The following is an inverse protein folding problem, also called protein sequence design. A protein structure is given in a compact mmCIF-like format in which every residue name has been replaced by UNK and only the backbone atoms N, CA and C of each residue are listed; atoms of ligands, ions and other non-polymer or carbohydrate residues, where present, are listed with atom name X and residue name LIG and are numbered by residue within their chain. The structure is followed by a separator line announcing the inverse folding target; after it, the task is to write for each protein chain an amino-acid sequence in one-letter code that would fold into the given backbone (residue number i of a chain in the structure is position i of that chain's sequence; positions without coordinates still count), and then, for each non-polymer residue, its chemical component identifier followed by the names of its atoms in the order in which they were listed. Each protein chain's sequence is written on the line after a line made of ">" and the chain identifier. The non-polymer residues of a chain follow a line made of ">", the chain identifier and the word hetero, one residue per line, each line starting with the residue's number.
data_IF_642020244300
#
_entry.id   IF_642020244300
#
_cell.length_a   1.000
_cell.length_b   1.000
_cell.length_c   1.000
_cell.angle_alpha   90.00
_cell.angle_beta   90.00
_cell.angle_gamma   90.00
#
_symmetry.space_group_name_H-M   'P 1'
#
loop_
_entity.id
_entity.type
_entity.pdbx_description
1 polymer ?
#
# COMPACT_ATOMS: atom_id res chain seq x y z
N UNK A 1 -5.34 -31.61 6.05
CA UNK A 1 -5.40 -29.90 5.58
C UNK A 1 -3.76 -29.35 5.28
N UNK A 2 -3.53 -28.47 4.50
CA UNK A 2 -1.91 -27.71 4.99
C UNK A 2 -1.90 -27.00 6.16
N UNK A 3 -0.92 -26.82 6.55
CA UNK A 3 -0.89 -26.16 7.98
C UNK A 3 -0.08 -24.86 7.22
N UNK A 4 -1.26 -23.91 6.66
CA UNK A 4 -1.24 -22.33 6.25
C UNK A 4 -1.94 -21.67 7.10
N UNK A 5 -1.60 -20.36 7.17
CA UNK A 5 -2.79 -19.16 8.18
C UNK A 5 -3.81 -19.22 7.24
N UNK A 6 -4.37 -19.36 6.09
CA UNK A 6 -5.57 -19.56 5.57
C UNK A 6 -6.38 -20.50 6.34
N UNK A 7 -6.06 -21.78 6.60
CA UNK A 7 -6.82 -22.95 7.24
C UNK A 7 -6.91 -22.49 8.80
N UNK A 8 -6.01 -21.82 9.29
CA UNK A 8 -6.21 -20.78 10.65
C UNK A 8 -7.42 -19.66 11.05
N UNK A 9 -7.18 -19.39 9.80
CA UNK A 9 -8.99 -18.04 9.61
C UNK A 9 -9.74 -18.50 9.05
N UNK A 10 -9.73 -19.61 8.42
CA UNK A 10 -11.02 -19.48 7.71
C UNK A 10 -11.60 -21.11 8.87
N UNK A 11 -13.24 -20.45 8.51
CA UNK A 11 -14.17 -21.23 9.07
C UNK A 11 -14.75 -22.41 8.72
N UNK A 12 -13.99 -22.92 7.22
CA UNK A 12 -14.58 -23.48 6.19
C UNK A 12 -14.77 -22.98 5.14
N UNK A 13 -15.54 -21.44 5.15
CA UNK A 13 -16.17 -21.59 4.15
C UNK A 13 -14.82 -20.26 2.88
N UNK A 14 -13.97 -20.35 3.56
CA UNK A 14 -13.06 -19.49 2.27
C UNK A 14 -12.56 -20.38 1.20
N UNK A 15 -12.33 -19.56 0.00
CA UNK A 15 -11.97 -20.52 -1.26
C UNK A 15 -10.52 -20.84 -1.01
N UNK A 16 -9.92 -21.72 -1.54
CA UNK A 16 -8.55 -21.85 -1.32
C UNK A 16 -7.89 -21.76 -2.91
N UNK A 17 -7.03 -20.52 -3.19
CA UNK A 17 -6.79 -20.37 -4.45
C UNK A 17 -5.69 -21.74 -4.89
N UNK A 18 -6.00 -22.17 -6.47
CA UNK A 18 -5.08 -22.96 -7.18
C UNK A 18 -3.76 -22.65 -7.08
N UNK A 19 -2.33 -23.60 -7.29
CA UNK A 19 -1.25 -22.94 -7.04
C UNK A 19 -0.92 -22.20 -8.49
N UNK A 20 -1.09 -22.29 -9.60
CA UNK A 20 -1.19 -21.34 -10.80
C UNK A 20 -1.44 -20.14 -10.78
N UNK A 21 -2.69 -20.21 -9.61
CA UNK A 21 -3.58 -18.58 -9.91
C UNK A 21 -2.80 -17.67 -8.91
N UNK A 22 -2.34 -18.42 -7.51
CA UNK A 22 -0.95 -17.58 -6.45
C UNK A 22 0.45 -17.08 -7.15
N UNK A 23 0.75 -18.51 -7.87
CA UNK A 23 1.74 -17.80 -8.96
C UNK A 23 1.12 -16.69 -10.24
N UNK A 24 0.29 -16.61 -10.82
CA UNK A 24 -0.21 -15.49 -11.70
C UNK A 24 0.02 -14.04 -10.18
N UNK A 25 -0.85 -14.42 -9.23
CA UNK A 25 -0.97 -13.29 -8.40
C UNK A 25 0.98 -12.86 -7.79
N UNK A 26 1.73 -13.31 -7.76
CA UNK A 26 3.28 -13.49 -7.42
C UNK A 26 3.75 -12.17 -8.67
N UNK A 27 3.27 -12.84 -9.76
CA UNK A 27 3.80 -12.25 -11.16
C UNK A 27 2.80 -10.70 -11.29
N UNK A 28 1.51 -10.92 -10.72
CA UNK A 28 1.21 -9.43 -10.70
C UNK A 28 1.93 -8.48 -9.50
N UNK A 29 2.17 -8.92 -8.44
CA UNK A 29 2.86 -8.39 -7.96
C UNK A 29 4.61 -7.62 -8.27
N UNK A 30 5.79 -8.87 -8.71
CA UNK A 30 6.25 -8.15 -8.85
C UNK A 30 6.33 -6.86 -9.89
N UNK A 31 5.56 -7.63 -11.12
CA UNK A 31 5.63 -6.43 -12.37
C UNK A 31 5.20 -5.00 -11.55
N UNK A 32 3.90 -5.28 -10.69
CA UNK A 32 3.37 -3.91 -10.08
C UNK A 32 4.54 -2.81 -9.47
N UNK A 33 5.40 -3.74 -8.55
CA UNK A 33 6.52 -3.26 -7.85
C UNK A 33 7.56 -2.89 -9.00
N UNK A 34 7.60 -3.63 -9.85
CA UNK A 34 8.94 -3.11 -11.13
C UNK A 34 8.00 -1.41 -11.55
N UNK A 35 7.15 -1.50 -12.22
CA UNK A 35 6.31 -0.47 -12.60
C UNK A 35 6.15 0.89 -11.86
N UNK A 36 5.74 0.62 -10.52
CA UNK A 36 5.55 1.75 -9.75
C UNK A 36 6.81 2.27 -8.77
N UNK A 37 7.13 1.47 -8.51
CA UNK A 37 9.05 1.49 -7.46
C UNK A 37 7.92 1.63 -6.09
N UNK A 38 9.14 2.55 -5.44
CA UNK A 38 8.43 3.52 -3.99
C UNK A 38 7.17 3.83 -4.32
N UNK A 39 6.73 4.93 -5.25
CA UNK A 39 5.55 5.72 -5.41
C UNK A 39 4.33 5.25 -6.67
N UNK A 40 3.33 5.78 -6.65
CA UNK A 40 2.38 5.74 -7.88
C UNK A 40 3.07 6.78 -8.92
N UNK A 41 3.66 5.61 -10.18
CA UNK A 41 4.00 6.14 -11.20
C UNK A 41 3.03 7.34 -11.94
N UNK A 42 3.38 7.92 -12.45
CA UNK A 42 2.29 9.09 -13.09
C UNK A 42 1.89 8.81 -14.06
N UNK A 43 2.23 7.68 -14.85
CA UNK A 43 2.07 7.53 -16.36
C UNK A 43 0.21 8.00 -16.38
N UNK A 44 0.02 7.96 -17.35
CA UNK A 44 -1.75 7.31 -18.00
C UNK A 44 -1.85 6.22 -17.84
N UNK A 45 -3.27 5.72 -17.92
CA UNK A 45 -3.49 4.32 -18.28
C UNK A 45 -2.50 2.88 -17.56
N UNK A 46 -2.30 3.60 -16.06
CA UNK A 46 -1.63 2.34 -15.50
C UNK A 46 -2.09 1.00 -15.46
N UNK A 47 -3.27 0.81 -15.27
CA UNK A 47 -3.95 -0.17 -14.89
C UNK A 47 -3.73 -1.52 -16.47
N UNK A 48 -4.27 -0.72 -17.43
CA UNK A 48 -3.79 -1.29 -19.01
C UNK A 48 -2.47 -1.73 -18.82
N UNK A 49 -1.48 -0.83 -19.00
CA UNK A 49 0.00 -1.04 -18.93
C UNK A 49 0.36 -1.91 -17.84
N UNK A 50 0.27 -1.99 -16.66
CA UNK A 50 0.50 -3.20 -15.77
C UNK A 50 -0.24 -4.73 -16.43
N UNK A 51 -1.63 -4.50 -16.50
CA UNK A 51 -2.38 -5.98 -17.02
C UNK A 51 -1.72 -6.39 -18.44
N UNK A 52 -1.28 -5.25 -19.38
CA UNK A 52 -0.89 -5.91 -20.30
C UNK A 52 0.21 -6.63 -20.44
N UNK A 53 1.54 -6.10 -19.47
CA UNK A 53 2.44 -6.48 -19.41
C UNK A 53 2.44 -7.82 -18.34
N UNK A 54 1.39 -8.12 -17.45
CA UNK A 54 1.56 -9.67 -16.59
C UNK A 54 0.49 -10.28 -17.70
N UNK A 55 -0.64 -10.13 -18.52
CA UNK A 55 -1.12 -11.11 -19.57
C UNK A 55 0.04 -11.58 -20.07
N UNK A 56 1.18 -10.38 -20.90
CA UNK A 56 2.30 -11.49 -22.11
C UNK A 56 3.08 -12.13 -21.21
N UNK A 57 3.50 -11.66 -19.92
CA UNK A 57 4.29 -12.98 -18.80
C UNK A 57 3.50 -14.11 -18.41
N UNK A 58 2.41 -13.95 -18.36
CA UNK A 58 1.26 -15.32 -18.21
C UNK A 58 1.43 -16.18 -19.37
N UNK A 59 1.81 -15.60 -20.35
CA UNK A 59 1.01 -15.80 -21.80
C UNK A 59 -0.55 -16.21 -22.31
N UNK A 60 -1.04 -15.44 -21.63
CA UNK A 60 -2.84 -14.88 -21.87
C UNK A 60 -3.22 -16.48 -21.31
N UNK A 61 -2.54 -17.41 -19.91
CA UNK A 61 -3.52 -18.38 -19.62
C UNK A 61 -4.58 -18.04 -18.59
N UNK A 62 -4.38 -16.98 -17.79
CA UNK A 62 -5.93 -15.93 -17.47
C UNK A 62 -6.44 -15.19 -18.32
N UNK A 63 -8.07 -15.17 -18.34
CA UNK A 63 -8.81 -14.33 -18.63
C UNK A 63 -8.29 -12.67 -18.28
N UNK A 64 -7.79 -11.53 -19.28
CA UNK A 64 -7.49 -10.51 -19.00
C UNK A 64 -8.60 -9.64 -17.64
N UNK A 65 -9.36 -9.70 -17.64
CA UNK A 65 -10.75 -8.83 -16.49
C UNK A 65 -10.34 -9.34 -14.86
N UNK A 66 -9.73 -10.59 -15.37
CA UNK A 66 -8.79 -11.67 -14.00
C UNK A 66 -8.04 -10.51 -13.35
N UNK A 67 -7.35 -10.82 -14.15
CA UNK A 67 -5.38 -9.95 -13.81
C UNK A 67 -5.89 -8.50 -13.80
N UNK A 68 -7.01 -7.74 -14.57
CA UNK A 68 -6.88 -6.42 -14.67
C UNK A 68 -7.92 -6.49 -12.89
N UNK A 69 -8.29 -7.40 -12.42
CA UNK A 69 -8.90 -6.92 -11.50
C UNK A 69 -7.81 -7.61 -10.06
N UNK A 70 -6.83 -8.16 -10.46
CA UNK A 70 -5.95 -8.40 -9.01
C UNK A 70 -4.99 -6.56 -9.15
N UNK A 71 -4.51 -6.47 -10.32
CA UNK A 71 -3.75 -5.39 -10.37
C UNK A 71 -4.69 -4.01 -9.83
N UNK A 72 -6.03 -3.74 -10.07
CA UNK A 72 -6.38 -2.61 -9.21
C UNK A 72 -6.73 -3.06 -7.70
N UNK A 73 -6.88 -4.35 -7.15
CA UNK A 73 -6.86 -4.78 -6.26
C UNK A 73 -5.47 -4.41 -5.16
N UNK A 74 -4.06 -5.01 -5.92
CA UNK A 74 -2.81 -4.11 -5.50
C UNK A 74 -2.84 -2.84 -5.37
N UNK A 75 -3.26 -2.08 -6.49
CA UNK A 75 -3.50 -0.69 -5.91
C UNK A 75 -3.95 0.23 -5.32
N UNK A 76 -5.41 -0.32 -4.93
CA UNK A 76 -6.31 -0.12 -4.04
C UNK A 76 -5.62 -0.28 -2.07
N UNK A 77 -5.15 -1.45 -2.19
CA UNK A 77 -4.36 -1.67 -0.96
C UNK A 77 -3.32 -1.00 -0.69
N UNK A 78 -2.14 -0.59 -1.72
CA UNK A 78 -1.45 0.27 -1.96
C UNK A 78 -2.04 1.89 -1.31
N UNK A 79 -2.72 2.09 -2.13
CA UNK A 79 -3.19 3.55 -1.62
C UNK A 79 -3.36 4.08 -0.53
N UNK A 80 -4.73 2.66 0.22
CA UNK A 80 -4.92 2.87 1.18
C UNK A 80 -3.76 2.78 2.46
N UNK A 81 -2.70 1.87 2.04
CA UNK A 81 -1.42 2.32 3.14
C UNK A 81 -0.75 3.83 2.74
N UNK A 82 -0.35 4.45 1.68
CA UNK A 82 -0.12 5.93 1.78
C UNK A 82 -1.21 7.01 2.57
N UNK A 83 -2.42 7.07 2.33
CA UNK A 83 -3.60 7.22 3.22
C UNK A 83 -3.34 6.64 4.50
N UNK A 84 -3.13 5.84 4.88
CA UNK A 84 -2.39 5.58 6.32
C UNK A 84 -1.62 6.15 7.15
N UNK A 85 -0.24 6.33 6.21
CA UNK A 85 0.81 6.87 6.36
C UNK A 85 0.49 8.24 6.45
N UNK A 86 -0.11 8.98 5.41
CA UNK A 86 0.00 10.60 5.32
C UNK A 86 -0.68 10.69 6.62
N UNK A 87 -1.90 10.50 7.21
CA UNK A 87 -2.51 11.08 8.10
C UNK A 87 -1.36 10.56 9.29
N UNK A 88 -1.16 9.45 9.44
CA UNK A 88 0.39 9.12 10.61
C UNK A 88 1.23 10.47 10.78
N UNK A 89 1.51 10.60 9.34
CA UNK A 89 2.46 11.67 9.51
C UNK A 89 2.32 13.20 9.54
N UNK A 90 1.04 13.58 9.32
CA UNK A 90 0.21 14.66 9.82
C UNK A 90 0.00 14.90 10.96
N UNK A 91 -0.47 14.06 11.70
CA UNK A 91 -0.71 13.64 12.84
C UNK A 91 0.71 14.11 14.47
N UNK A 92 1.54 13.32 13.85
CA UNK A 92 3.02 13.52 14.21
C UNK A 92 3.42 14.99 13.92
N UNK A 93 3.20 15.77 13.08
CA UNK A 93 3.83 16.95 12.82
C UNK A 93 2.98 17.87 13.71
N UNK A 94 1.85 18.10 13.84
CA UNK A 94 0.87 18.65 14.71
C UNK A 94 0.87 18.28 15.95
N UNK A 95 1.56 17.26 16.27
CA UNK A 95 2.24 16.87 17.69
C UNK A 95 3.69 17.52 18.09
N UNK A 96 4.56 17.73 16.96
CA UNK A 96 5.42 18.15 17.21
C UNK A 96 5.31 19.44 16.58
N UNK A 97 4.33 20.32 16.30
CA UNK A 97 4.77 21.86 16.34
C UNK A 97 3.90 22.21 17.79
N UNK A 98 3.03 21.57 18.16
CA UNK A 98 2.60 21.64 20.02
C UNK A 98 3.81 21.87 20.77
N UNK A 99 4.10 20.77 20.81
CA UNK A 99 5.38 20.98 21.71
C UNK A 99 6.57 21.39 21.72
N UNK A 100 7.23 22.05 20.54
CA UNK A 100 7.83 23.29 20.19
C UNK A 100 7.18 24.52 21.02
N UNK A 101 5.82 24.66 20.22
CA UNK A 101 5.22 25.74 21.07
C UNK A 101 5.19 25.93 22.25
N UNK A 102 5.29 24.86 23.23
CA UNK A 102 5.34 24.57 24.74
C UNK A 102 6.76 24.81 24.95
N UNK A 103 7.82 24.07 24.63
CA UNK A 103 9.44 24.59 24.47
C UNK A 103 9.24 26.21 24.74
N UNK A 104 8.96 26.54 23.69
CA UNK A 104 9.61 28.18 23.19
C UNK A 104 8.67 29.06 23.99
N UNK A 105 7.56 28.68 24.45
CA UNK A 105 6.86 29.56 25.35
C UNK A 105 7.15 30.11 26.28
N UNK A 106 8.21 29.05 27.11
CA UNK A 106 9.17 29.19 28.26
C UNK A 106 10.12 30.11 28.42
N UNK A 107 10.08 30.46 27.32
CA UNK A 107 11.34 31.46 27.04
C UNK A 107 10.83 32.78 27.10
N UNK A 108 9.76 33.47 26.55
CA UNK A 108 9.21 34.77 26.78
C UNK A 108 8.80 35.51 28.05
N UNK A 109 8.57 34.20 29.04
CA UNK A 109 8.52 34.57 29.64
C UNK A 109 9.23 35.09 31.49
N UNK A 110 10.60 34.73 30.97
CA UNK A 110 11.73 34.58 32.03
C UNK A 110 12.63 36.03 31.25
N UNK A 111 12.28 37.15 30.73
CA UNK A 111 12.93 38.70 30.27
C UNK A 111 12.05 40.03 31.22
N UNK A 112 11.53 40.03 31.97
CA UNK A 112 11.55 41.28 32.76
C UNK A 112 11.45 40.92 34.39
N UNK A 113 12.41 41.18 35.08
CA UNK A 113 12.35 41.29 36.37
C UNK A 113 14.22 41.52 36.73
N UNK A 114 14.66 42.81 37.05
CA UNK A 114 15.74 42.81 37.22
C UNK A 114 16.38 43.89 37.20
N UNK A 115 16.46 45.06 38.03
CA UNK A 115 16.95 46.61 37.90
C UNK A 115 16.30 47.61 37.41
#
# INVERSE_FOLDING_TARGET
>A
MPADWLSSISQGNCIYPSSDFLRAADVVNEEFENFHGDFFNRGNKIFEKITDIVCRKLNNNFPRKVISCLVRTRTYIRLRKFNKEIVKNNYLKKKCHKTYKICNKKISHRHVQHI
#
